data_IF_327046930630
#
_entry.id   IF_327046930630
#
_cell.length_a   1.000
_cell.length_b   1.000
_cell.length_c   1.000
_cell.angle_alpha   90.00
_cell.angle_beta   90.00
_cell.angle_gamma   90.00
#
_symmetry.space_group_name_H-M   'P 1'
#
loop_
_entity.id
_entity.type
_entity.pdbx_description
1 polymer ?
2 water ?
#
# COMPACT_ATOMS: atom_id res chain seq x y z
N UNK A 1 -11.28 -8.21 15.54
CA UNK A 1 -11.33 -9.69 15.41
C UNK A 1 -10.61 -10.17 14.16
N UNK A 2 -10.57 -11.49 13.99
CA UNK A 2 -9.91 -12.13 12.85
C UNK A 2 -8.39 -12.03 12.90
N UNK A 3 -7.75 -13.12 13.30
CA UNK A 3 -6.29 -13.18 13.37
C UNK A 3 -5.66 -12.33 14.47
N UNK A 4 -4.52 -11.72 14.14
CA UNK A 4 -3.77 -10.90 15.08
C UNK A 4 -3.87 -9.41 14.75
N UNK A 5 -3.57 -8.57 15.74
CA UNK A 5 -3.62 -7.13 15.55
C UNK A 5 -2.37 -6.61 14.85
N UNK A 6 -2.53 -5.53 14.10
CA UNK A 6 -1.42 -4.92 13.38
C UNK A 6 -0.99 -3.71 14.22
N UNK A 7 0.31 -3.60 14.48
CA UNK A 7 0.85 -2.51 15.29
C UNK A 7 1.86 -1.67 14.51
N UNK A 8 2.04 -0.42 14.92
CA UNK A 8 3.03 0.43 14.27
C UNK A 8 4.37 0.15 14.95
N UNK A 9 5.43 0.83 14.54
CA UNK A 9 6.74 0.56 15.14
C UNK A 9 6.85 0.99 16.60
N UNK A 10 5.88 1.78 17.06
CA UNK A 10 5.88 2.25 18.45
C UNK A 10 5.19 1.24 19.36
N UNK A 11 4.57 0.23 18.77
CA UNK A 11 3.88 -0.78 19.56
C UNK A 11 2.41 -0.47 19.76
N UNK A 12 1.90 0.54 19.07
CA UNK A 12 0.50 0.90 19.19
C UNK A 12 -0.28 0.33 18.02
N UNK A 13 -1.56 0.02 18.23
CA UNK A 13 -2.37 -0.54 17.15
C UNK A 13 -2.48 0.42 15.97
N UNK A 14 -2.56 -0.12 14.77
CA UNK A 14 -2.73 0.70 13.58
C UNK A 14 -4.23 0.90 13.48
N UNK A 15 -4.66 2.15 13.52
CA UNK A 15 -6.08 2.46 13.47
C UNK A 15 -6.60 2.85 12.10
N UNK A 16 -7.81 2.41 11.79
CA UNK A 16 -8.44 2.77 10.53
C UNK A 16 -8.63 4.28 10.57
N UNK A 17 -8.42 4.95 9.44
CA UNK A 17 -8.62 6.38 9.41
C UNK A 17 -7.44 7.25 9.78
N UNK A 18 -6.49 6.69 10.52
CA UNK A 18 -5.31 7.43 10.93
C UNK A 18 -4.24 7.40 9.84
N UNK A 19 -3.32 8.36 9.90
CA UNK A 19 -2.24 8.44 8.93
C UNK A 19 -1.04 7.58 9.31
N UNK A 20 -0.46 6.91 8.31
CA UNK A 20 0.70 6.05 8.54
C UNK A 20 1.61 6.04 7.33
N UNK A 21 2.91 6.01 7.58
CA UNK A 21 3.89 5.89 6.51
C UNK A 21 4.04 4.38 6.41
N UNK A 22 4.30 3.88 5.21
CA UNK A 22 4.54 2.45 5.01
C UNK A 22 5.99 2.42 4.55
N UNK A 23 6.88 1.96 5.41
CA UNK A 23 8.29 1.93 5.07
C UNK A 23 8.87 0.53 5.14
N UNK A 24 10.04 0.36 4.54
CA UNK A 24 10.72 -0.92 4.54
C UNK A 24 11.10 -1.36 5.95
N UNK A 25 10.80 -2.62 6.27
CA UNK A 25 11.12 -3.19 7.57
C UNK A 25 12.62 -3.44 7.65
N UNK A 26 13.13 -3.56 8.87
CA UNK A 26 14.56 -3.80 9.06
C UNK A 26 15.05 -5.03 8.29
N UNK A 27 14.20 -6.05 8.18
CA UNK A 27 14.60 -7.25 7.45
C UNK A 27 14.26 -7.14 5.97
N UNK A 28 13.90 -5.93 5.55
CA UNK A 28 13.57 -5.71 4.16
C UNK A 28 14.82 -5.67 3.31
N UNK A 29 14.71 -5.13 2.10
CA UNK A 29 15.86 -5.04 1.21
C UNK A 29 16.38 -3.61 1.10
N UNK A 30 16.10 -2.81 2.12
CA UNK A 30 16.56 -1.43 2.13
C UNK A 30 15.54 -0.43 1.61
N UNK A 31 15.88 0.85 1.71
CA UNK A 31 14.98 1.88 1.22
C UNK A 31 14.09 2.49 2.28
N UNK A 32 13.25 3.43 1.86
CA UNK A 32 12.34 4.09 2.77
C UNK A 32 10.88 3.73 2.54
N UNK A 33 10.03 4.76 2.58
CA UNK A 33 8.60 4.59 2.39
C UNK A 33 8.12 4.69 0.95
N UNK A 34 6.81 4.79 0.77
CA UNK A 34 6.21 4.85 -0.57
C UNK A 34 5.50 6.16 -0.87
N UNK A 35 5.37 6.46 -2.15
CA UNK A 35 4.72 7.69 -2.59
C UNK A 35 4.34 7.54 -4.05
N UNK A 36 3.40 8.37 -4.53
CA UNK A 36 3.02 8.28 -5.93
C UNK A 36 4.24 8.69 -6.74
N UNK A 37 4.46 8.03 -7.88
CA UNK A 37 5.61 8.34 -8.70
C UNK A 37 5.30 8.35 -10.18
N UNK A 38 6.21 8.96 -10.95
CA UNK A 38 6.06 9.07 -12.39
C UNK A 38 5.91 7.72 -13.07
N UNK A 39 4.98 7.65 -14.01
CA UNK A 39 4.73 6.42 -14.76
C UNK A 39 5.45 6.49 -16.11
N UNK A 40 6.26 5.48 -16.39
CA UNK A 40 7.02 5.41 -17.64
C UNK A 40 6.13 5.63 -18.86
N UNK A 41 6.10 6.86 -19.36
CA UNK A 41 5.29 7.17 -20.53
C UNK A 41 3.98 7.88 -20.23
N UNK A 42 3.92 8.56 -19.09
CA UNK A 42 2.71 9.28 -18.69
C UNK A 42 3.05 10.61 -18.02
N UNK A 43 2.22 11.62 -18.27
CA UNK A 43 2.42 12.93 -17.67
C UNK A 43 1.90 12.92 -16.24
N UNK A 44 0.96 12.03 -15.96
CA UNK A 44 0.36 11.93 -14.63
C UNK A 44 1.00 10.82 -13.80
N UNK A 45 1.62 11.18 -12.66
CA UNK A 45 2.27 10.21 -11.78
C UNK A 45 1.26 9.36 -11.02
N UNK A 46 0.93 8.21 -11.58
CA UNK A 46 -0.04 7.32 -10.94
C UNK A 46 0.53 5.96 -10.53
N UNK A 47 1.85 5.85 -10.51
CA UNK A 47 2.50 4.62 -10.07
C UNK A 47 2.87 4.84 -8.61
N UNK A 48 3.18 3.76 -7.89
CA UNK A 48 3.59 3.89 -6.50
C UNK A 48 5.01 3.38 -6.41
N UNK A 49 5.91 4.25 -5.95
CA UNK A 49 7.31 3.89 -5.85
C UNK A 49 7.82 3.94 -4.43
N UNK A 50 8.87 3.18 -4.17
CA UNK A 50 9.47 3.16 -2.85
C UNK A 50 10.72 4.03 -2.86
N UNK A 51 10.91 4.81 -1.81
CA UNK A 51 12.07 5.68 -1.69
C UNK A 51 13.36 4.87 -1.59
N UNK A 52 14.40 5.33 -2.27
CA UNK A 52 15.69 4.66 -2.25
C UNK A 52 16.39 4.84 -0.91
N UNK A 53 16.16 5.97 -0.26
CA UNK A 53 16.77 6.25 1.04
C UNK A 53 15.84 5.95 2.21
N UNK A 54 16.38 5.31 3.24
CA UNK A 54 15.59 4.99 4.43
C UNK A 54 15.33 6.26 5.24
N UNK A 55 15.85 7.39 4.75
CA UNK A 55 15.66 8.67 5.43
C UNK A 55 14.34 9.28 5.00
N UNK A 56 13.80 8.78 3.89
CA UNK A 56 12.55 9.27 3.33
C UNK A 56 11.41 8.28 3.57
N UNK A 57 10.48 8.66 4.44
CA UNK A 57 9.36 7.78 4.74
C UNK A 57 8.23 7.83 3.72
N UNK A 58 8.38 8.68 2.70
CA UNK A 58 7.37 8.77 1.66
C UNK A 58 6.15 9.60 2.03
N UNK A 59 5.02 9.29 1.40
CA UNK A 59 3.77 10.01 1.67
C UNK A 59 2.87 9.12 2.52
N UNK A 60 2.21 9.69 3.54
CA UNK A 60 1.32 8.89 4.40
C UNK A 60 0.07 8.37 3.69
N UNK A 61 -0.49 7.28 4.22
CA UNK A 61 -1.73 6.70 3.69
C UNK A 61 -2.70 6.54 4.86
N UNK A 62 -3.95 6.25 4.54
CA UNK A 62 -4.90 5.94 5.58
C UNK A 62 -5.62 4.70 5.09
N UNK A 63 -5.91 3.81 6.03
CA UNK A 63 -6.58 2.55 5.75
C UNK A 63 -8.06 2.68 6.06
N UNK A 64 -8.88 1.96 5.31
CA UNK A 64 -10.32 1.96 5.54
C UNK A 64 -10.81 0.52 5.39
N UNK A 65 -12.00 0.25 5.90
CA UNK A 65 -12.57 -1.09 5.82
C UNK A 65 -14.03 -1.04 5.43
N UNK A 66 -14.52 -2.06 4.72
CA UNK A 66 -15.92 -2.12 4.29
C UNK A 66 -16.83 -2.61 5.41
N UNK A 67 -16.27 -2.89 6.58
CA UNK A 67 -17.07 -3.39 7.69
C UNK A 67 -17.21 -2.42 8.85
N UNK A 68 -16.25 -1.51 8.98
CA UNK A 68 -16.28 -0.53 10.06
C UNK A 68 -15.56 0.75 9.66
N UNK A 69 -16.04 1.87 10.20
CA UNK A 69 -15.47 3.19 9.91
C UNK A 69 -14.30 3.51 10.84
N UNK A 70 -14.28 2.87 12.00
CA UNK A 70 -13.22 3.09 12.98
C UNK A 70 -12.86 1.78 13.66
N UNK A 71 -11.69 1.76 14.30
CA UNK A 71 -11.27 0.56 14.99
C UNK A 71 -9.84 0.15 14.70
N UNK A 72 -9.40 -0.90 15.40
CA UNK A 72 -8.06 -1.43 15.24
C UNK A 72 -7.99 -2.32 14.01
N UNK A 73 -6.82 -2.38 13.39
CA UNK A 73 -6.66 -3.21 12.22
C UNK A 73 -6.10 -4.57 12.61
N UNK A 74 -6.68 -5.61 12.04
CA UNK A 74 -6.26 -6.98 12.30
C UNK A 74 -5.74 -7.57 11.00
N UNK A 75 -4.80 -8.50 11.10
CA UNK A 75 -4.24 -9.14 9.93
C UNK A 75 -5.31 -9.95 9.21
N UNK A 76 -5.05 -10.23 7.94
CA UNK A 76 -5.94 -11.03 7.12
C UNK A 76 -7.39 -10.55 7.12
N UNK A 77 -7.58 -9.23 7.07
CA UNK A 77 -8.91 -8.64 7.01
C UNK A 77 -8.94 -7.63 5.86
N UNK A 78 -10.09 -7.51 5.20
CA UNK A 78 -10.25 -6.61 4.06
C UNK A 78 -9.98 -5.14 4.33
N UNK A 79 -9.17 -4.54 3.47
CA UNK A 79 -8.81 -3.14 3.61
C UNK A 79 -8.69 -2.44 2.27
N UNK A 80 -8.86 -1.13 2.30
CA UNK A 80 -8.68 -0.31 1.11
C UNK A 80 -7.65 0.71 1.57
N UNK A 81 -6.82 1.20 0.65
CA UNK A 81 -5.74 2.12 1.00
C UNK A 81 -5.75 3.38 0.13
N UNK A 82 -5.41 4.52 0.70
CA UNK A 82 -5.36 5.75 -0.08
C UNK A 82 -4.28 6.66 0.47
N UNK A 83 -3.60 7.40 -0.41
CA UNK A 83 -2.59 8.34 0.05
C UNK A 83 -3.36 9.55 0.56
N UNK A 84 -2.77 10.27 1.50
CA UNK A 84 -3.43 11.44 2.06
C UNK A 84 -3.41 12.66 1.14
N UNK A 85 -2.62 12.59 0.08
CA UNK A 85 -2.52 13.66 -0.92
C UNK A 85 -2.61 13.01 -2.30
N UNK A 86 -3.06 13.75 -3.31
CA UNK A 86 -3.15 13.18 -4.65
C UNK A 86 -2.75 14.20 -5.70
N UNK A 87 -2.28 13.74 -6.87
CA UNK A 87 -1.90 14.70 -7.92
C UNK A 87 -3.17 15.29 -8.52
N UNK A 88 -3.10 16.51 -9.04
CA UNK A 88 -4.28 17.14 -9.61
C UNK A 88 -4.79 16.45 -10.87
N UNK A 89 -3.90 15.71 -11.54
CA UNK A 89 -4.27 15.01 -12.75
C UNK A 89 -5.01 13.71 -12.45
N UNK A 90 -5.01 13.32 -11.17
CA UNK A 90 -5.69 12.11 -10.74
C UNK A 90 -6.98 12.51 -10.04
N UNK A 91 -8.01 11.69 -10.16
CA UNK A 91 -9.27 12.03 -9.51
C UNK A 91 -9.29 11.55 -8.06
N UNK A 92 -8.41 10.60 -7.74
CA UNK A 92 -8.32 10.08 -6.38
C UNK A 92 -6.93 9.50 -6.11
N UNK A 93 -6.62 9.29 -4.84
CA UNK A 93 -5.33 8.74 -4.45
C UNK A 93 -5.47 7.32 -3.91
N UNK A 94 -6.61 6.70 -4.20
CA UNK A 94 -6.88 5.34 -3.74
C UNK A 94 -5.97 4.36 -4.46
N UNK A 95 -5.47 3.36 -3.73
CA UNK A 95 -4.60 2.33 -4.31
C UNK A 95 -5.46 1.34 -5.08
N UNK A 96 -5.02 0.99 -6.28
CA UNK A 96 -5.72 0.05 -7.14
C UNK A 96 -4.71 -0.85 -7.83
N UNK A 97 -5.21 -1.91 -8.46
CA UNK A 97 -4.37 -2.84 -9.19
C UNK A 97 -4.65 -2.66 -10.68
N UNK A 98 -3.60 -2.37 -11.44
CA UNK A 98 -3.71 -2.17 -12.87
C UNK A 98 -2.93 -3.26 -13.59
N UNK A 99 -3.63 -4.05 -14.40
CA UNK A 99 -3.02 -5.13 -15.16
C UNK A 99 -3.22 -4.87 -16.65
N UNK A 100 -2.12 -4.61 -17.34
CA UNK A 100 -2.15 -4.34 -18.77
C UNK A 100 -0.77 -4.54 -19.35
N UNK A 101 -0.08 -5.58 -18.88
CA UNK A 101 1.26 -5.89 -19.35
C UNK A 101 1.71 -7.23 -18.78
N UNK A 102 0.75 -8.14 -18.60
CA UNK A 102 1.07 -9.45 -18.05
C UNK A 102 1.46 -9.38 -16.59
N UNK A 103 2.07 -8.26 -16.19
CA UNK A 103 2.50 -8.06 -14.81
C UNK A 103 1.70 -6.92 -14.16
N UNK A 104 0.86 -7.28 -13.19
CA UNK A 104 0.02 -6.31 -12.49
C UNK A 104 0.81 -5.42 -11.54
N UNK A 105 0.51 -4.12 -11.56
CA UNK A 105 1.18 -3.17 -10.70
C UNK A 105 0.20 -2.40 -9.82
N UNK A 106 0.71 -1.90 -8.71
CA UNK A 106 -0.11 -1.13 -7.78
C UNK A 106 -0.03 0.31 -8.26
N UNK A 107 -1.18 0.93 -8.45
CA UNK A 107 -1.23 2.31 -8.90
C UNK A 107 -2.29 3.03 -8.08
N UNK A 108 -2.46 4.32 -8.34
CA UNK A 108 -3.47 5.10 -7.65
C UNK A 108 -4.48 5.55 -8.69
N UNK A 109 -5.63 6.02 -8.22
CA UNK A 109 -6.66 6.47 -9.14
C UNK A 109 -7.62 5.34 -9.48
N UNK A 110 -8.90 5.68 -9.62
CA UNK A 110 -9.90 4.67 -9.93
C UNK A 110 -10.33 4.58 -11.38
N UNK A 111 -11.59 4.20 -11.59
CA UNK A 111 -12.15 4.05 -12.93
C UNK A 111 -12.07 5.32 -13.76
N UNK A 112 -11.92 6.46 -13.10
CA UNK A 112 -11.82 7.72 -13.81
C UNK A 112 -10.38 8.02 -14.19
N UNK A 113 -9.45 7.22 -13.68
CA UNK A 113 -8.04 7.44 -13.97
C UNK A 113 -7.39 6.33 -14.79
N UNK A 114 -8.12 5.25 -15.01
CA UNK A 114 -7.61 4.12 -15.78
C UNK A 114 -8.75 3.48 -16.54
N UNK A 115 -8.44 2.79 -17.65
CA UNK A 115 -9.51 2.14 -18.41
C UNK A 115 -10.10 1.04 -17.54
N UNK A 116 -11.42 0.99 -17.44
CA UNK A 116 -12.10 0.00 -16.61
C UNK A 116 -11.53 -1.41 -16.75
N UNK A 117 -11.35 -1.85 -17.99
CA UNK A 117 -10.84 -3.19 -18.24
C UNK A 117 -9.44 -3.47 -17.71
N UNK A 118 -8.73 -2.42 -17.31
CA UNK A 118 -7.38 -2.58 -16.79
C UNK A 118 -7.35 -2.81 -15.29
N UNK A 119 -8.37 -2.32 -14.60
CA UNK A 119 -8.45 -2.45 -13.15
C UNK A 119 -8.88 -3.83 -12.67
N UNK A 120 -8.30 -4.25 -11.55
CA UNK A 120 -8.62 -5.53 -10.94
C UNK A 120 -9.28 -5.27 -9.59
N UNK A 121 -10.58 -5.50 -9.51
CA UNK A 121 -11.32 -5.29 -8.27
C UNK A 121 -10.84 -6.23 -7.17
N UNK A 122 -11.00 -5.80 -5.92
CA UNK A 122 -10.57 -6.62 -4.80
C UNK A 122 -10.19 -5.81 -3.58
N UNK A 123 -9.66 -6.47 -2.56
CA UNK A 123 -9.26 -5.80 -1.32
C UNK A 123 -7.82 -6.13 -0.93
N UNK A 124 -7.23 -5.24 -0.15
CA UNK A 124 -5.87 -5.43 0.35
C UNK A 124 -5.98 -6.03 1.74
N UNK A 125 -4.89 -6.64 2.19
CA UNK A 125 -4.83 -7.21 3.51
C UNK A 125 -3.40 -7.08 4.01
N UNK A 126 -3.25 -6.99 5.32
CA UNK A 126 -1.94 -6.88 5.93
C UNK A 126 -1.68 -8.21 6.62
N UNK A 127 -0.57 -8.86 6.27
CA UNK A 127 -0.22 -10.13 6.88
C UNK A 127 1.05 -9.97 7.71
N UNK A 128 1.14 -10.71 8.81
CA UNK A 128 2.30 -10.65 9.67
C UNK A 128 3.44 -11.46 9.05
N UNK A 129 4.62 -10.85 8.99
CA UNK A 129 5.79 -11.49 8.39
C UNK A 129 6.82 -11.66 9.50
N UNK A 130 6.46 -12.46 10.50
CA UNK A 130 7.34 -12.67 11.62
C UNK A 130 6.93 -11.68 12.69
N UNK A 131 7.84 -11.35 13.59
CA UNK A 131 7.54 -10.40 14.65
C UNK A 131 8.18 -9.06 14.35
N UNK A 132 8.97 -9.01 13.29
CA UNK A 132 9.65 -7.78 12.90
C UNK A 132 9.13 -7.16 11.61
N UNK A 133 8.14 -7.77 10.98
CA UNK A 133 7.64 -7.21 9.74
C UNK A 133 6.24 -7.63 9.34
N UNK A 134 5.72 -6.94 8.33
CA UNK A 134 4.41 -7.22 7.78
C UNK A 134 4.59 -7.16 6.27
N UNK A 135 3.54 -7.54 5.55
CA UNK A 135 3.55 -7.47 4.10
C UNK A 135 2.12 -7.20 3.70
N UNK A 136 1.96 -6.57 2.54
CA UNK A 136 0.64 -6.28 2.02
C UNK A 136 0.33 -7.34 0.97
N UNK A 137 -0.93 -7.71 0.85
CA UNK A 137 -1.35 -8.66 -0.16
C UNK A 137 -2.62 -8.13 -0.78
N UNK A 138 -2.90 -8.55 -2.01
CA UNK A 138 -4.10 -8.13 -2.70
C UNK A 138 -4.92 -9.36 -3.06
N UNK A 139 -6.20 -9.34 -2.69
CA UNK A 139 -7.08 -10.46 -2.96
C UNK A 139 -8.15 -10.09 -3.98
N UNK A 140 -8.00 -10.58 -5.22
CA UNK A 140 -8.96 -10.29 -6.29
C UNK A 140 -10.36 -10.77 -5.92
N UNK A 141 -11.37 -10.12 -6.48
CA UNK A 141 -12.76 -10.48 -6.20
C UNK A 141 -13.10 -11.85 -6.81
N UNK A 142 -12.89 -11.98 -8.11
CA UNK A 142 -13.18 -13.22 -8.81
C UNK A 142 -12.34 -14.38 -8.30
N UNK A 143 -11.09 -14.10 -7.97
CA UNK A 143 -10.17 -15.11 -7.49
C UNK A 143 -10.44 -15.42 -6.01
N UNK A 144 -11.69 -15.73 -5.70
CA UNK A 144 -12.10 -16.04 -4.33
C UNK A 144 -11.38 -17.25 -3.76
N UNK A 145 -10.26 -17.01 -3.09
CA UNK A 145 -9.50 -18.10 -2.50
C UNK A 145 -8.01 -18.00 -2.78
N UNK A 146 -7.53 -16.79 -3.02
CA UNK A 146 -6.11 -16.57 -3.31
C UNK A 146 -5.76 -15.08 -3.37
N UNK A 147 -4.66 -14.71 -2.72
CA UNK A 147 -4.20 -13.33 -2.70
C UNK A 147 -2.73 -13.29 -3.12
N UNK A 148 -2.34 -12.23 -3.83
CA UNK A 148 -0.97 -12.08 -4.28
C UNK A 148 -0.22 -11.08 -3.40
N UNK A 149 1.06 -11.35 -3.15
CA UNK A 149 1.89 -10.46 -2.35
C UNK A 149 2.19 -9.18 -3.11
N UNK A 150 2.37 -8.10 -2.38
CA UNK A 150 2.77 -6.86 -3.00
C UNK A 150 4.28 -6.88 -2.82
N UNK A 151 5.00 -6.68 -3.92
CA UNK A 151 6.45 -6.69 -3.88
C UNK A 151 7.00 -5.49 -4.62
N UNK A 152 8.32 -5.39 -4.70
CA UNK A 152 8.98 -4.29 -5.38
C UNK A 152 9.62 -4.76 -6.67
N UNK A 153 9.45 -3.97 -7.73
CA UNK A 153 10.06 -4.27 -9.01
C UNK A 153 11.26 -3.35 -9.04
N UNK A 154 12.44 -3.92 -8.79
CA UNK A 154 13.67 -3.15 -8.78
C UNK A 154 14.15 -2.87 -10.21
N UNK A 155 14.10 -1.61 -10.60
CA UNK A 155 14.55 -1.21 -11.93
C UNK A 155 14.89 0.28 -11.92
N UNK A 156 15.43 0.73 -10.79
CA UNK A 156 15.79 2.12 -10.63
C UNK A 156 14.62 2.96 -10.16
N UNK A 157 13.41 2.44 -10.30
CA UNK A 157 12.22 3.17 -9.90
C UNK A 157 11.49 2.51 -8.73
N UNK A 158 11.99 1.36 -8.29
CA UNK A 158 11.39 0.62 -7.16
C UNK A 158 9.88 0.80 -7.10
N UNK A 159 9.17 0.30 -8.10
CA UNK A 159 7.72 0.44 -8.12
C UNK A 159 7.05 -0.75 -7.46
N UNK A 160 5.87 -0.54 -6.89
CA UNK A 160 5.14 -1.62 -6.24
C UNK A 160 4.36 -2.41 -7.27
N UNK A 161 4.47 -3.73 -7.17
CA UNK A 161 3.79 -4.62 -8.10
C UNK A 161 3.24 -5.84 -7.37
N UNK A 162 2.42 -6.62 -8.07
CA UNK A 162 1.89 -7.85 -7.49
C UNK A 162 2.82 -8.98 -7.92
N UNK A 163 3.26 -9.80 -6.97
CA UNK A 163 4.16 -10.91 -7.28
C UNK A 163 3.38 -12.20 -7.53
N UNK A 164 3.88 -13.03 -8.44
CA UNK A 164 3.23 -14.30 -8.75
C UNK A 164 3.53 -15.36 -7.70
N UNK A 165 4.68 -15.22 -7.04
CA UNK A 165 5.07 -16.16 -6.00
C UNK A 165 5.06 -15.45 -4.65
N UNK A 166 5.11 -16.21 -3.57
CA UNK A 166 5.09 -15.62 -2.24
C UNK A 166 6.47 -15.63 -1.60
N UNK A 167 7.50 -15.48 -2.42
CA UNK A 167 8.87 -15.50 -1.93
C UNK A 167 9.58 -14.16 -2.11
N UNK A 168 8.84 -13.13 -2.51
CA UNK A 168 9.48 -11.84 -2.71
C UNK A 168 8.60 -10.66 -2.29
N UNK A 169 7.97 -10.76 -1.11
CA UNK A 169 7.13 -9.64 -0.68
C UNK A 169 7.94 -8.44 -0.21
N UNK A 170 7.32 -7.26 -0.29
CA UNK A 170 7.94 -6.03 0.17
C UNK A 170 7.67 -6.07 1.68
N UNK A 171 8.74 -6.20 2.46
CA UNK A 171 8.62 -6.28 3.92
C UNK A 171 8.55 -4.89 4.53
N UNK A 172 7.42 -4.61 5.16
CA UNK A 172 7.18 -3.29 5.73
C UNK A 172 6.80 -3.22 7.21
N UNK A 173 6.80 -1.99 7.71
CA UNK A 173 6.38 -1.66 9.06
C UNK A 173 5.61 -0.36 8.91
N UNK A 174 4.79 -0.04 9.89
CA UNK A 174 3.97 1.16 9.84
C UNK A 174 4.44 2.22 10.82
N UNK A 175 4.57 3.45 10.34
CA UNK A 175 5.05 4.55 11.15
C UNK A 175 4.07 5.72 11.17
N UNK A 176 3.66 6.13 12.37
CA UNK A 176 2.75 7.25 12.51
C UNK A 176 3.53 8.55 12.36
N UNK A 177 3.03 9.46 11.52
CA UNK A 177 3.73 10.74 11.33
C UNK A 177 3.69 11.54 12.62
N UNK A 178 4.55 12.54 12.73
CA UNK A 178 4.59 13.38 13.92
C UNK A 178 3.57 14.51 13.77
N UNK A 179 2.90 14.86 14.86
CA UNK A 179 1.90 15.92 14.83
C UNK A 179 1.84 16.68 16.15
N UNK A 180 0.64 17.12 16.51
CA UNK A 180 0.44 17.86 17.74
C UNK A 180 -0.91 18.53 17.80
N UNK A 181 -0.92 19.85 17.60
CA UNK A 181 -2.15 20.62 17.63
C UNK A 181 -2.92 20.55 16.31
N UNK A 182 -2.25 20.08 15.27
CA UNK A 182 -2.86 19.96 13.95
C UNK A 182 -1.88 19.34 12.97
N UNK A 183 -2.40 18.62 11.97
CA UNK A 183 -1.55 17.99 10.96
C UNK A 183 -2.00 18.45 9.58
N UNK A 184 -1.59 19.65 9.20
CA UNK A 184 -1.97 20.20 7.91
C UNK A 184 -1.79 19.19 6.78
N UNK A 185 -2.90 18.59 6.37
CA UNK A 185 -2.89 17.60 5.30
C UNK A 185 -2.06 16.37 5.68
#
# INVERSE_FOLDING_TARGET
SDAEKVYDIEGYPVFLGSEYYIVSAIIGAGGGGVRPGRTRGSMCPMSIIQEQSDLQMGLPVRFSSPEEKQGKIYTDTELEIEFVEKPDCAESSKWVIVKDSGEARVAIGGSEDHPQGELVRGFFKIEKLGSLAYKLVFCPKSDSGSCSDIGINYEGRRSLVLKSSDDVPFRVVFVKPRSGSETES
#
